data_IF_994212323313
#
_entry.id   IF_994212323313
#
_cell.length_a   1.000
_cell.length_b   1.000
_cell.length_c   1.000
_cell.angle_alpha   90.00
_cell.angle_beta   90.00
_cell.angle_gamma   90.00
#
_symmetry.space_group_name_H-M   'P 1'
#
loop_
_entity.id
_entity.type
_entity.pdbx_description
1 polymer ?
#
# COMPACT_ATOMS: atom_id res chain seq x y z
N UNK A 1 6.38 15.73 -2.84
CA UNK A 1 4.39 15.86 -3.27
C UNK A 1 3.80 16.23 -1.76
N UNK A 2 2.55 16.87 -1.50
CA UNK A 2 1.80 16.90 -0.58
C UNK A 2 0.53 15.97 -0.81
N UNK A 3 0.90 14.53 0.48
CA UNK A 3 0.06 13.59 0.39
C UNK A 3 -0.81 13.72 0.97
N UNK A 4 -2.45 13.55 1.26
CA UNK A 4 -3.11 13.69 2.47
C UNK A 4 -3.59 12.67 2.65
N UNK A 5 -3.97 11.78 4.28
CA UNK A 5 -4.77 10.83 4.03
C UNK A 5 -6.26 11.15 4.79
N UNK A 6 -7.30 10.48 4.50
CA UNK A 6 -8.74 10.05 5.30
C UNK A 6 -8.61 9.49 6.12
N UNK A 7 -8.51 9.63 7.35
CA UNK A 7 -8.86 8.90 8.44
C UNK A 7 -10.11 7.68 7.50
N UNK A 8 -11.22 7.73 7.64
CA UNK A 8 -12.17 7.12 6.55
C UNK A 8 -11.78 6.95 4.93
N UNK A 9 -10.77 7.16 4.97
CA UNK A 9 -10.54 6.51 3.34
C UNK A 9 -9.94 5.34 3.23
N UNK A 10 -10.61 4.72 1.84
CA UNK A 10 -9.91 3.37 1.79
C UNK A 10 -8.56 3.08 1.77
N UNK A 11 -7.84 1.63 2.21
CA UNK A 11 -6.49 2.03 1.78
C UNK A 11 -6.45 0.41 1.40
N UNK A 12 -5.51 0.45 0.43
CA UNK A 12 -4.62 -0.28 -0.57
C UNK A 12 -3.88 -1.10 -0.58
N UNK A 13 -3.22 -2.44 -0.28
CA UNK A 13 -2.43 -3.43 -0.25
C UNK A 13 -1.95 -3.70 -2.08
N UNK A 14 -0.97 -3.85 -2.09
CA UNK A 14 -0.51 -4.53 -3.96
C UNK A 14 0.71 -5.78 -3.06
N UNK A 15 -0.12 -7.02 -3.73
CA UNK A 15 0.73 -8.19 -3.52
C UNK A 15 0.86 -9.12 -4.84
N UNK A 16 2.04 -9.91 -5.15
CA UNK A 16 2.04 -10.94 -6.15
C UNK A 16 1.40 -12.20 -5.68
N UNK A 17 0.77 -12.05 -4.75
CA UNK A 17 0.38 -13.28 -4.27
C UNK A 17 -1.08 -13.22 -3.92
N UNK A 18 -2.28 -14.42 -3.87
CA UNK A 18 -3.66 -14.07 -3.45
C UNK A 18 -3.54 -15.10 -2.01
N UNK A 19 -4.30 -13.57 -1.16
CA UNK A 19 -4.84 -14.60 0.23
C UNK A 19 -6.08 -13.47 0.86
N UNK A 20 -6.45 -13.39 2.11
CA UNK A 20 -7.79 -12.72 2.54
C UNK A 20 -6.87 -12.10 3.89
N UNK A 21 -5.87 -12.22 4.20
CA UNK A 21 -5.23 -11.82 5.63
C UNK A 21 -3.66 -11.27 5.13
N UNK A 22 -3.73 -10.23 5.60
CA UNK A 22 -1.93 -9.72 5.24
C UNK A 22 -1.09 -9.90 6.68
N UNK A 23 -0.29 -9.92 6.83
CA UNK A 23 0.50 -10.20 7.81
C UNK A 23 1.09 -8.24 8.36
N UNK A 24 1.34 -8.49 9.99
CA UNK A 24 1.60 -7.83 10.90
C UNK A 24 2.90 -7.09 9.09
N UNK A 25 3.31 -5.81 9.65
CA UNK A 25 4.01 -5.17 9.10
C UNK A 25 4.57 -4.83 7.49
N UNK A 26 3.12 -5.72 6.95
CA UNK A 26 2.79 -5.36 5.48
C UNK A 26 2.66 -3.81 5.16
N UNK A 27 3.22 -3.28 3.92
CA UNK A 27 2.84 -2.24 3.62
C UNK A 27 1.13 -2.02 2.71
N UNK A 28 1.04 -0.41 3.22
CA UNK A 28 -0.27 -0.16 2.84
C UNK A 28 -0.27 1.12 2.59
N UNK A 29 -1.41 1.61 1.63
CA UNK A 29 -1.53 3.44 1.13
C UNK A 29 -2.69 3.74 0.76
N UNK A 30 -3.20 5.47 1.02
CA UNK A 30 -4.50 5.73 0.36
C UNK A 30 -4.20 5.87 -1.36
N UNK A 31 -2.95 5.66 -1.84
CA UNK A 31 -2.43 5.96 -3.16
C UNK A 31 -2.67 4.60 -4.10
N UNK A 32 -3.96 4.58 -4.38
CA UNK A 32 -4.20 3.06 -5.43
C UNK A 32 -2.90 2.89 -6.76
N UNK A 33 -2.41 3.90 -7.15
CA UNK A 33 -1.52 3.61 -8.32
C UNK A 33 -0.35 2.97 -7.84
N UNK A 34 0.19 3.69 -6.60
CA UNK A 34 1.31 3.52 -5.65
C UNK A 34 1.23 1.80 -5.25
N UNK A 35 0.02 1.71 -4.59
CA UNK A 35 -0.39 0.03 -4.48
C UNK A 35 -0.13 -0.94 -5.95
N UNK A 36 -0.96 -0.35 -6.93
CA UNK A 36 -0.69 -1.07 -7.88
C UNK A 36 0.68 -1.68 -8.23
N UNK A 37 1.45 -0.38 -8.20
CA UNK A 37 3.06 -0.52 -8.68
C UNK A 37 3.50 -1.86 -7.72
N UNK A 38 3.33 -1.21 -6.55
CA UNK A 38 4.16 -2.25 -5.29
C UNK A 38 3.76 -3.69 -5.53
N UNK A 39 2.47 -3.98 -6.05
CA UNK A 39 1.84 -5.51 -6.29
C UNK A 39 2.69 -6.15 -7.20
N UNK A 40 3.47 -5.21 -8.02
CA UNK A 40 4.55 -6.57 -9.04
C UNK A 40 5.65 -6.34 -8.90
N UNK A 41 6.32 -6.61 -7.23
CA UNK A 41 7.39 -7.24 -6.32
C UNK A 41 8.97 -6.07 -7.38
N UNK A 42 8.70 -4.94 -7.61
CA UNK A 42 9.70 -3.89 -7.82
C UNK A 42 10.91 -3.81 -6.99
N UNK A 43 11.99 -4.33 -7.66
CA UNK A 43 13.29 -3.73 -6.40
C UNK A 43 13.67 -2.68 -6.40
N UNK A 44 13.05 -2.07 -7.65
CA UNK A 44 12.94 -0.18 -7.27
C UNK A 44 11.92 0.62 -7.65
N UNK A 45 11.40 1.23 -6.93
CA UNK A 45 9.96 2.37 -7.10
C UNK A 45 9.94 3.64 -6.76
N UNK A 46 9.80 4.30 -7.45
CA UNK A 46 9.94 5.99 -7.30
C UNK A 46 8.96 6.54 -7.89
N UNK A 47 8.54 7.97 -7.79
CA UNK A 47 7.86 8.72 -8.12
C UNK A 47 8.04 9.91 -8.55
N UNK A 48 8.02 11.39 -9.57
CA UNK A 48 8.57 12.49 -9.63
C UNK A 48 6.96 13.67 -8.60
N UNK A 49 7.78 14.54 -9.06
CA UNK A 49 6.99 15.81 -8.46
C UNK A 49 5.18 15.64 -8.69
N UNK A 50 4.99 15.27 -9.85
CA UNK A 50 3.83 15.38 -10.74
C UNK A 50 3.01 13.99 -10.05
N UNK A 51 3.94 13.36 -9.17
CA UNK A 51 2.88 11.62 -9.03
C UNK A 51 3.54 11.08 -9.95
N UNK A 52 4.40 11.02 -11.12
CA UNK A 52 4.22 10.12 -11.77
C UNK A 52 4.99 8.79 -11.25
N UNK A 53 4.66 7.56 -11.08
CA UNK A 53 4.96 6.52 -10.46
C UNK A 53 5.80 5.62 -12.32
N UNK A 54 6.74 5.15 -11.00
CA UNK A 54 8.07 4.41 -12.20
C UNK A 54 8.66 3.01 -11.65
N UNK A 55 8.24 2.32 -11.62
CA UNK A 55 9.36 0.34 -10.91
C UNK A 55 9.41 -0.10 -12.03
N UNK A 56 10.47 -0.77 -11.45
CA UNK A 56 10.46 -2.14 -12.63
C UNK A 56 10.14 -3.91 -12.01
N UNK A 57 9.05 -3.51 -11.22
CA UNK A 57 8.31 -4.75 -10.97
C UNK A 57 7.77 -5.60 -12.34
N UNK A 58 8.40 -6.76 -12.24
CA UNK A 58 7.30 -7.66 -13.70
C UNK A 58 6.68 -8.42 -13.08
N UNK A 59 6.20 -8.86 -11.77
CA UNK A 59 5.67 -10.31 -11.38
C UNK A 59 3.87 -9.80 -11.45
N UNK A 60 2.84 -11.05 -11.81
CA UNK A 60 2.05 -10.77 -11.41
C UNK A 60 1.14 -9.93 -10.31
N UNK A 61 0.68 -9.17 -10.39
CA UNK A 61 -0.03 -7.80 -9.24
C UNK A 61 -1.56 -8.41 -9.17
N UNK A 62 -1.46 -8.50 -7.55
CA UNK A 62 -2.63 -8.16 -7.39
C UNK A 62 -3.23 -6.74 -6.11
N UNK A 63 -4.57 -6.75 -6.81
CA UNK A 63 -4.63 -5.67 -5.45
C UNK A 63 -5.49 -5.45 -4.53
N UNK A 64 -5.38 -5.16 -3.28
CA UNK A 64 -6.53 -5.58 -2.29
C UNK A 64 -6.67 -4.44 -1.70
N UNK A 65 -8.05 -3.76 -0.95
CA UNK A 65 -8.70 -3.27 -0.03
C UNK A 65 -8.97 -3.91 1.20
N UNK A 66 -8.30 -3.15 2.20
CA UNK A 66 -8.49 -3.14 3.31
C UNK A 66 -10.44 -3.86 3.92
N UNK A 67 -10.51 -4.82 4.95
CA UNK A 67 -11.46 -5.31 4.52
C UNK A 67 -12.35 -5.12 6.55
N UNK A 68 -11.42 -4.18 6.87
CA UNK A 68 -12.11 -4.12 8.41
C UNK A 68 -11.58 -3.13 9.22
N UNK A 69 -12.38 -2.11 9.82
CA UNK A 69 -12.28 -1.31 10.74
C UNK A 69 -10.28 -1.06 10.89
N UNK A 70 -9.95 -0.27 10.67
CA UNK A 70 -8.31 0.54 10.97
C UNK A 70 -8.23 1.52 11.52
N UNK A 71 -7.61 2.08 12.20
CA UNK A 71 -6.86 3.34 13.35
C UNK A 71 -5.80 3.71 13.05
N UNK A 72 -4.91 4.82 12.63
CA UNK A 72 -3.96 5.03 12.12
C UNK A 72 -3.46 5.46 13.65
N UNK A 73 -2.39 5.15 13.85
CA UNK A 73 -1.78 5.30 15.46
C UNK A 73 -1.94 3.69 16.53
N UNK A 74 -2.72 3.13 16.05
CA UNK A 74 -3.51 1.45 16.59
C UNK A 74 -3.01 0.42 15.98
N UNK A 75 -3.41 0.73 14.57
CA UNK A 75 -3.38 -0.65 13.81
C UNK A 75 -2.34 -0.44 12.74
N UNK A 76 -2.00 0.77 12.02
CA UNK A 76 -1.13 1.45 11.45
C UNK A 76 -0.28 2.37 11.75
N UNK A 77 0.75 2.82 11.20
CA UNK A 77 1.53 3.62 11.18
C UNK A 77 2.22 4.29 10.24
N UNK A 78 3.16 5.23 9.72
CA UNK A 78 3.65 5.65 8.68
C UNK A 78 4.87 5.43 8.45
N UNK A 79 5.46 4.51 7.71
CA UNK A 79 6.78 3.93 7.33
C UNK A 79 8.07 4.46 7.90
N UNK A 80 8.76 4.49 9.09
CA UNK A 80 9.98 4.86 9.71
C UNK A 80 10.60 4.62 8.80
N UNK A 81 10.81 4.19 7.90
CA UNK A 81 12.71 4.09 6.99
C UNK A 81 12.25 4.37 5.68
N UNK A 82 10.52 5.06 4.60
CA UNK A 82 10.39 5.48 3.68
C UNK A 82 11.23 6.39 3.10
N UNK A 83 11.94 6.41 2.09
CA UNK A 83 12.22 7.86 1.36
C UNK A 83 11.20 8.40 0.50
N UNK A 84 9.80 7.85 0.52
CA UNK A 84 9.18 8.55 0.16
C UNK A 84 8.11 9.58 1.13
N UNK A 85 7.31 10.19 0.17
CA UNK A 85 6.96 12.00 0.99
C UNK A 85 5.84 11.06 2.21
N UNK A 86 5.81 11.96 3.15
CA UNK A 86 5.16 11.55 4.26
C UNK A 86 3.31 11.48 3.69
N UNK A 87 2.85 10.18 4.66
CA UNK A 87 1.43 9.91 4.23
C UNK A 87 1.79 8.84 3.04
N UNK A 88 2.63 8.65 2.08
CA UNK A 88 2.61 7.95 1.04
C UNK A 88 2.57 6.19 1.75
N UNK A 89 2.65 5.72 2.54
CA UNK A 89 3.09 4.54 2.93
C UNK A 89 3.10 4.61 4.92
N UNK A 90 2.27 3.41 4.41
CA UNK A 90 2.09 2.99 6.35
C UNK A 90 2.31 1.55 6.30
N UNK A 91 2.99 1.27 7.32
CA UNK A 91 3.22 -0.64 8.16
C UNK A 91 1.58 -1.05 9.04
N UNK A 92 1.54 -1.86 8.83
CA UNK A 92 0.36 -2.32 9.87
C UNK A 92 0.95 -3.13 11.13
N UNK A 93 0.39 -2.99 12.39
CA UNK A 93 0.73 -3.42 13.48
C UNK A 93 0.33 -4.36 14.02
N UNK A 94 -0.68 -5.51 13.32
CA UNK A 94 -0.84 -6.56 13.43
C UNK A 94 -1.58 -7.56 11.99
N UNK A 95 -1.88 -8.55 11.74
CA UNK A 95 -2.33 -9.00 10.49
C UNK A 95 -3.41 -8.24 10.64
N UNK A 96 -4.23 -7.94 9.10
CA UNK A 96 -5.13 -7.34 8.98
C UNK A 96 -6.29 -8.03 7.57
N UNK A 97 -7.51 -8.10 7.22
CA UNK A 97 -8.49 -8.99 6.95
C UNK A 97 -8.32 -7.84 5.42
N UNK A 98 -8.16 -8.64 4.15
CA UNK A 98 -8.65 -7.94 3.19
C UNK A 98 -9.32 -8.67 1.80
N UNK A 99 -9.91 -7.52 1.31
CA UNK A 99 -10.85 -8.18 -0.20
C UNK A 99 -10.12 -7.41 -1.18
N UNK A 100 -9.56 -8.76 -1.94
CA UNK A 100 -9.01 -8.55 -3.54
C UNK A 100 -9.97 -7.80 -4.69
N UNK A 101 -9.57 -6.56 -5.32
CA UNK A 101 -10.20 -5.97 -5.74
C UNK A 101 -10.30 -6.71 -7.51
N UNK A 102 -9.14 -6.64 -7.65
CA UNK A 102 -8.82 -7.14 -9.17
C UNK A 102 -7.25 -7.73 -9.15
N UNK A 103 -7.06 -8.70 -10.33
CA UNK A 103 -5.84 -8.99 -10.63
C UNK A 103 -5.21 -7.55 -11.79
N UNK A 104 -3.81 -7.48 -11.95
CA UNK A 104 -2.71 -6.66 -12.43
C UNK A 104 -1.79 -7.38 -13.27
#
# INVERSE_FOLDING_TARGET
MELKIDPNGIWYHGSNMVFSEMKKGSTITQWKELAEAFSHKPSRLSYDDNGTIYHNGTEKGYLYTIDEPITVGIDIYQHPRTVMDENAEFLTKRPIKVKMVCEL
#
